data_IF_307415625271
#
_entry.id   IF_307415625271
#
_cell.length_a   1.000
_cell.length_b   1.000
_cell.length_c   1.000
_cell.angle_alpha   90.00
_cell.angle_beta   90.00
_cell.angle_gamma   90.00
#
_symmetry.space_group_name_H-M   'P 1'
#
loop_
_entity.id
_entity.type
_entity.pdbx_description
1 polymer ?
#
# COMPACT_ATOMS: atom_id res chain seq x y z
N UNK A 1 7.70 19.53 -31.58
CA UNK A 1 8.18 18.39 -31.39
C UNK A 1 9.28 17.89 -32.49
N UNK A 2 10.93 17.87 -32.45
CA UNK A 2 11.52 17.33 -33.34
C UNK A 2 11.43 16.23 -34.41
N UNK A 3 10.77 16.92 -35.78
CA UNK A 3 10.19 15.90 -37.17
C UNK A 3 11.00 14.43 -36.96
N UNK A 4 12.88 14.30 -36.07
CA UNK A 4 13.64 13.15 -36.06
C UNK A 4 13.04 12.08 -35.25
N UNK A 5 11.58 12.57 -33.96
CA UNK A 5 11.13 11.42 -33.50
C UNK A 5 10.36 10.67 -33.87
N UNK A 6 10.03 11.05 -35.00
CA UNK A 6 8.71 10.67 -35.79
C UNK A 6 9.27 9.57 -36.84
N UNK A 7 10.09 10.05 -37.28
CA UNK A 7 10.80 8.66 -38.44
C UNK A 7 11.60 8.13 -37.77
N UNK A 8 12.13 7.94 -36.88
CA UNK A 8 12.65 6.81 -35.83
C UNK A 8 11.11 5.92 -35.41
N UNK A 9 10.06 6.43 -35.40
CA UNK A 9 9.11 5.52 -35.01
C UNK A 9 8.25 4.80 -36.54
N UNK A 10 8.74 5.20 -37.65
CA UNK A 10 8.26 4.94 -38.81
C UNK A 10 9.33 3.61 -38.86
N UNK A 11 10.10 3.99 -39.00
CA UNK A 11 11.26 3.22 -39.57
C UNK A 11 11.57 1.47 -38.83
N UNK A 12 10.83 2.04 -37.13
CA UNK A 12 10.88 0.48 -36.19
C UNK A 12 10.21 -0.32 -36.49
N UNK A 13 8.40 0.67 -36.75
CA UNK A 13 7.64 0.15 -36.91
C UNK A 13 7.52 -0.70 -38.55
N UNK A 14 7.79 -0.25 -39.49
CA UNK A 14 7.79 -0.62 -40.60
C UNK A 14 8.97 -2.17 -40.55
N UNK A 15 10.11 -2.02 -39.60
CA UNK A 15 10.51 -3.35 -39.69
C UNK A 15 9.48 -4.20 -38.81
N UNK A 16 8.78 -3.80 -37.86
CA UNK A 16 8.63 -5.02 -37.28
C UNK A 16 6.90 -5.20 -38.09
N UNK A 17 6.48 -4.80 -38.64
CA UNK A 17 5.14 -5.20 -39.45
C UNK A 17 6.08 -6.35 -40.76
N UNK A 18 7.18 -5.81 -41.49
CA UNK A 18 7.77 -6.71 -42.40
C UNK A 18 8.37 -7.97 -41.58
N UNK A 19 8.97 -8.02 -40.06
CA UNK A 19 9.89 -9.33 -39.60
C UNK A 19 8.67 -9.85 -38.53
N UNK A 20 7.41 -9.62 -38.73
CA UNK A 20 6.06 -10.09 -37.48
C UNK A 20 6.03 -11.92 -38.02
N UNK A 21 6.33 -12.63 -38.67
CA UNK A 21 6.28 -13.63 -38.42
C UNK A 21 7.46 -14.39 -37.34
N UNK A 22 9.04 -13.53 -37.66
CA UNK A 22 9.69 -13.85 -37.24
C UNK A 22 9.81 -13.70 -35.63
N UNK A 23 9.38 -12.49 -35.22
CA UNK A 23 9.17 -11.84 -34.27
C UNK A 23 8.35 -12.94 -33.49
N UNK A 24 7.00 -13.18 -34.15
CA UNK A 24 6.45 -14.15 -33.25
C UNK A 24 6.75 -15.92 -33.12
N UNK A 25 7.70 -16.13 -33.73
CA UNK A 25 8.34 -17.99 -33.61
C UNK A 25 9.34 -17.37 -32.87
N UNK A 26 10.02 -16.26 -32.85
CA UNK A 26 11.39 -15.95 -31.63
C UNK A 26 11.13 -15.79 -30.09
N UNK A 27 9.62 -15.54 -29.55
CA UNK A 27 9.30 -14.87 -28.53
C UNK A 27 8.37 -16.36 -27.56
N UNK A 28 8.88 -15.98 -26.29
CA UNK A 28 8.22 -17.02 -25.80
C UNK A 28 6.85 -16.70 -25.86
N UNK A 29 5.97 -18.03 -25.56
CA UNK A 29 4.44 -18.18 -25.84
C UNK A 29 3.75 -17.46 -24.79
N UNK A 30 4.33 -16.62 -23.50
CA UNK A 30 3.88 -16.05 -22.28
C UNK A 30 4.09 -14.58 -23.36
N UNK A 31 4.94 -14.02 -23.78
CA UNK A 31 5.26 -13.15 -24.15
C UNK A 31 4.77 -12.32 -25.84
N UNK A 32 4.17 -13.41 -26.22
CA UNK A 32 3.27 -12.98 -27.69
C UNK A 32 1.87 -12.46 -27.49
N UNK A 33 1.79 -12.88 -26.40
CA UNK A 33 0.38 -11.62 -25.54
C UNK A 33 0.66 -10.19 -25.55
N UNK A 34 1.60 -9.99 -24.83
CA UNK A 34 2.29 -8.48 -24.47
C UNK A 34 2.65 -8.49 -26.11
N UNK A 35 3.17 -8.27 -26.79
CA UNK A 35 3.62 -7.73 -28.53
C UNK A 35 2.60 -7.85 -29.30
N UNK A 36 1.19 -8.64 -29.13
CA UNK A 36 0.14 -8.33 -29.32
C UNK A 36 -0.90 -7.36 -28.99
N UNK A 37 -0.22 -7.02 -27.89
CA UNK A 37 -1.59 -5.80 -27.15
C UNK A 37 -0.49 -4.85 -27.29
N UNK A 38 1.00 -4.97 -27.08
CA UNK A 38 1.79 -3.56 -27.76
C UNK A 38 1.76 -3.16 -28.87
N UNK A 39 1.96 -3.88 -30.25
CA UNK A 39 2.13 -3.66 -31.11
C UNK A 39 0.81 -4.19 -32.14
N UNK A 40 -0.08 -5.24 -31.94
CA UNK A 40 -0.41 -5.95 -32.67
C UNK A 40 -2.25 -4.91 -33.14
N UNK A 41 -2.20 -4.01 -32.91
CA UNK A 41 -3.22 -3.12 -32.91
C UNK A 41 -3.22 -2.13 -34.06
N UNK A 42 -3.29 -2.75 -35.55
CA UNK A 42 -2.90 -2.12 -36.70
C UNK A 42 -4.10 -2.53 -37.57
N UNK A 43 -5.38 -1.85 -36.88
CA UNK A 43 -6.63 -2.26 -37.67
C UNK A 43 -7.41 -1.25 -36.27
N UNK A 44 -7.70 0.04 -36.65
CA UNK A 44 -8.15 0.61 -35.05
C UNK A 44 -9.84 0.57 -34.97
N UNK A 45 -10.94 0.32 -36.42
CA UNK A 45 -11.88 -0.24 -36.49
C UNK A 45 -12.94 -1.49 -36.99
N UNK A 46 -12.25 -2.75 -37.19
CA UNK A 46 -12.70 -3.64 -37.79
C UNK A 46 -12.33 -4.63 -36.37
N UNK A 47 -10.93 -4.22 -35.90
CA UNK A 47 -10.74 -5.30 -34.60
C UNK A 47 -11.35 -4.89 -33.44
N UNK A 48 -11.27 -3.61 -33.35
CA UNK A 48 -12.10 -3.13 -31.93
C UNK A 48 -13.89 -3.52 -32.10
N UNK A 49 -14.49 -3.62 -33.05
CA UNK A 49 -15.95 -4.41 -33.23
C UNK A 49 -16.11 -5.76 -32.78
N UNK A 50 -14.96 -6.69 -33.15
CA UNK A 50 -14.73 -8.12 -32.91
C UNK A 50 -14.05 -8.28 -31.44
N UNK A 51 -13.65 -7.03 -30.74
CA UNK A 51 -13.38 -7.31 -29.07
C UNK A 51 -14.87 -7.02 -28.96
N UNK A 52 -15.34 -6.40 -29.26
CA UNK A 52 -16.78 -5.98 -28.21
C UNK A 52 -17.73 -7.02 -28.22
N UNK A 53 -17.74 -7.90 -29.30
CA UNK A 53 -18.48 -9.16 -28.86
C UNK A 53 -17.79 -10.50 -28.11
N UNK A 54 -16.94 -10.47 -27.58
CA UNK A 54 -16.10 -11.35 -26.98
C UNK A 54 -15.91 -11.18 -25.21
N UNK A 55 -17.11 -11.39 -24.22
CA UNK A 55 -16.69 -11.41 -22.99
C UNK A 55 -15.44 -11.49 -22.87
N UNK A 56 -15.05 -10.21 -21.48
CA UNK A 56 -13.59 -9.96 -21.07
C UNK A 56 -12.63 -11.46 -21.49
N UNK A 57 -11.82 -11.08 -21.99
CA UNK A 57 -10.58 -12.01 -22.48
C UNK A 57 -9.40 -11.82 -21.54
N UNK A 58 -9.00 -12.63 -20.61
CA UNK A 58 -8.49 -12.51 -19.58
C UNK A 58 -6.46 -13.18 -20.39
N UNK A 59 -5.46 -12.57 -19.99
CA UNK A 59 -4.10 -12.52 -20.72
C UNK A 59 -3.51 -12.85 -19.81
N UNK A 60 -2.43 -14.08 -19.84
CA UNK A 60 -1.13 -14.15 -18.75
C UNK A 60 0.24 -13.55 -19.69
N UNK A 61 0.81 -12.14 -18.19
CA UNK A 61 1.76 -11.60 -19.12
C UNK A 61 2.75 -11.54 -17.74
N UNK A 62 4.20 -11.40 -18.35
CA UNK A 62 5.37 -11.36 -18.29
C UNK A 62 5.86 -12.46 -16.99
N UNK A 63 7.09 -12.34 -16.40
CA UNK A 63 7.33 -13.52 -15.55
C UNK A 63 7.10 -13.48 -13.88
N UNK A 64 6.13 -14.08 -14.08
CA UNK A 64 5.32 -13.20 -12.20
C UNK A 64 6.64 -14.38 -11.26
N UNK A 65 6.96 -15.24 -11.89
CA UNK A 65 7.85 -16.24 -10.50
C UNK A 65 9.39 -15.87 -10.22
N UNK A 66 9.46 -14.86 -11.32
CA UNK A 66 10.73 -14.91 -11.42
C UNK A 66 10.79 -12.96 -10.64
N UNK A 67 9.47 -12.45 -11.02
CA UNK A 67 9.45 -11.03 -10.16
C UNK A 67 9.54 -11.49 -8.71
N UNK A 68 8.65 -12.28 -8.59
CA UNK A 68 8.45 -12.62 -6.61
C UNK A 68 9.58 -12.98 -6.25
N UNK A 69 10.54 -14.27 -7.17
CA UNK A 69 11.50 -14.39 -6.46
C UNK A 69 12.41 -13.39 -5.98
N UNK A 70 13.02 -12.68 -7.03
CA UNK A 70 14.12 -11.35 -7.20
C UNK A 70 13.73 -10.37 -6.45
N UNK A 71 12.02 -10.08 -5.72
CA UNK A 71 11.87 -9.34 -4.86
C UNK A 71 11.74 -9.94 -3.57
N UNK A 72 11.98 -10.85 -3.58
CA UNK A 72 11.29 -12.17 -1.96
C UNK A 72 10.25 -12.00 -1.65
N UNK A 73 9.66 -12.07 -2.22
CA UNK A 73 8.51 -12.49 -2.02
C UNK A 73 8.50 -13.82 -1.70
N UNK A 74 7.87 -14.49 -0.62
CA UNK A 74 7.53 -16.01 0.22
C UNK A 74 6.40 -16.33 -1.05
N UNK A 75 6.57 -17.17 -1.07
CA UNK A 75 5.23 -18.17 -1.88
C UNK A 75 4.93 -19.40 -1.07
N UNK A 76 3.40 -19.48 -1.18
CA UNK A 76 2.98 -20.84 -0.32
C UNK A 76 3.77 -22.27 0.27
N UNK A 77 4.67 -22.92 -0.67
CA UNK A 77 5.77 -23.92 -0.55
C UNK A 77 6.11 -23.47 1.17
N UNK A 78 5.92 -24.13 1.79
CA UNK A 78 6.72 -23.94 3.04
C UNK A 78 6.84 -22.63 3.55
N UNK A 79 5.57 -21.62 3.62
CA UNK A 79 5.92 -20.61 3.71
C UNK A 79 5.95 -20.13 5.29
N UNK A 80 5.81 -20.60 6.37
CA UNK A 80 5.81 -20.73 7.84
C UNK A 80 7.33 -20.70 8.21
N UNK A 81 8.05 -21.60 7.28
CA UNK A 81 9.42 -21.97 7.66
C UNK A 81 10.08 -20.94 6.92
N UNK A 82 9.56 -20.58 5.91
CA UNK A 82 10.63 -19.25 5.07
C UNK A 82 10.22 -17.92 5.67
N UNK A 83 9.50 -17.45 6.62
CA UNK A 83 8.67 -16.37 6.71
C UNK A 83 10.04 -16.80 7.81
N UNK A 84 9.40 -17.65 8.62
CA UNK A 84 10.18 -17.22 10.30
C UNK A 84 11.36 -17.31 9.69
N UNK A 85 12.75 -18.25 9.04
CA UNK A 85 13.77 -17.58 9.01
C UNK A 85 14.19 -15.86 8.15
N UNK A 86 13.50 -15.79 7.75
CA UNK A 86 13.73 -14.38 7.23
C UNK A 86 13.59 -13.61 8.60
N UNK A 87 12.57 -13.52 9.65
CA UNK A 87 12.34 -12.50 10.62
C UNK A 87 13.36 -13.06 11.97
N UNK A 88 14.08 -14.01 11.87
CA UNK A 88 14.82 -14.69 13.35
C UNK A 88 16.59 -14.57 12.64
N UNK A 89 16.65 -13.66 11.06
CA UNK A 89 17.29 -12.92 10.39
C UNK A 89 17.53 -11.44 10.81
N UNK A 90 16.58 -11.01 11.40
CA UNK A 90 16.30 -9.66 12.07
C UNK A 90 16.44 -9.79 13.79
N UNK A 91 17.04 -8.31 13.92
CA UNK A 91 17.02 -7.99 15.48
C UNK A 91 15.84 -8.68 16.13
N UNK A 92 15.99 -8.92 18.12
CA UNK A 92 14.62 -9.60 18.35
C UNK A 92 13.48 -8.61 18.30
N UNK A 93 12.70 -9.31 18.90
CA UNK A 93 11.07 -8.67 18.32
C UNK A 93 10.31 -8.05 16.78
N UNK A 94 11.33 -8.11 15.45
CA UNK A 94 11.15 -8.19 14.51
C UNK A 94 9.99 -9.08 14.47
N UNK A 95 8.90 -9.05 13.03
CA UNK A 95 7.81 -9.69 12.94
C UNK A 95 7.86 -9.81 11.45
N UNK A 96 7.42 -10.93 10.67
CA UNK A 96 6.61 -10.89 9.14
C UNK A 96 5.13 -10.96 9.18
N UNK A 97 4.70 -10.59 8.46
CA UNK A 97 2.91 -10.59 8.22
C UNK A 97 3.53 -11.24 6.23
N UNK A 98 2.30 -11.99 6.65
CA UNK A 98 1.69 -12.53 5.05
C UNK A 98 0.69 -12.78 4.97
N UNK A 99 -0.02 -12.02 3.77
CA UNK A 99 -1.43 -12.32 3.49
C UNK A 99 -1.43 -12.89 1.46
N UNK A 100 -2.27 -13.82 1.97
CA UNK A 100 -3.23 -14.22 0.72
C UNK A 100 -3.73 -13.18 0.51
N UNK A 101 -4.76 -13.01 -0.93
CA UNK A 101 -5.71 -12.24 -1.29
C UNK A 101 -6.99 -12.38 -2.36
N UNK A 102 -7.78 -12.26 -3.01
CA UNK A 102 -8.23 -12.29 -3.79
C UNK A 102 -8.71 -11.11 -3.75
N UNK A 103 -9.01 -10.67 -5.51
CA UNK A 103 -10.17 -9.36 -5.64
C UNK A 103 -11.12 -9.57 -6.10
N UNK A 104 -11.95 -8.72 -5.21
CA UNK A 104 -13.34 -8.34 -5.50
C UNK A 104 -13.52 -7.81 -6.64
N UNK A 105 -12.78 -6.89 -6.77
CA UNK A 105 -13.51 -5.85 -8.23
C UNK A 105 -11.55 -6.36 -8.87
N UNK A 106 -11.81 -5.36 -10.29
CA UNK A 106 -10.65 -5.04 -11.10
C UNK A 106 -9.72 -4.09 -10.09
N UNK A 107 -8.50 -4.84 -10.60
CA UNK A 107 -7.20 -3.30 -10.10
C UNK A 107 -6.57 -2.46 -11.08
N UNK A 108 -6.38 -1.34 -10.77
CA UNK A 108 -5.61 -0.63 -11.53
C UNK A 108 -4.88 0.25 -10.69
N UNK A 109 -3.69 0.99 -11.67
CA UNK A 109 -2.97 1.75 -10.86
C UNK A 109 -1.98 2.14 -12.40
N UNK A 110 -2.27 3.65 -12.44
CA UNK A 110 -1.82 3.71 -13.56
C UNK A 110 -0.48 3.85 -14.01
N UNK A 111 0.18 3.27 -15.33
CA UNK A 111 2.02 3.51 -15.63
C UNK A 111 2.39 4.54 -15.81
N UNK A 112 3.67 5.05 -15.69
CA UNK A 112 4.31 6.54 -15.99
C UNK A 112 5.06 6.06 -17.34
N UNK A 113 4.02 5.02 -18.28
CA UNK A 113 5.43 5.23 -19.62
C UNK A 113 4.09 6.01 -20.22
N UNK A 114 4.77 7.52 -21.06
CA UNK A 114 3.94 7.98 -22.02
C UNK A 114 4.06 7.43 -23.30
N UNK A 115 4.70 6.41 -23.81
CA UNK A 115 4.42 6.35 -25.47
C UNK A 115 3.66 4.74 -25.46
N UNK A 116 2.07 4.28 -24.84
CA UNK A 116 1.62 2.94 -24.72
C UNK A 116 0.34 3.09 -25.10
N UNK A 117 -0.27 2.14 -26.02
CA UNK A 117 -0.96 2.02 -27.01
C UNK A 117 -2.40 2.05 -26.08
N UNK A 118 -2.81 2.02 -24.81
CA UNK A 118 -3.78 2.02 -24.12
C UNK A 118 -3.81 2.82 -23.45
N UNK A 119 -4.86 4.00 -23.73
CA UNK A 119 -5.20 5.08 -23.14
C UNK A 119 -4.60 5.48 -21.45
N UNK A 120 -5.05 3.91 -20.88
CA UNK A 120 -4.86 4.06 -19.15
C UNK A 120 -4.16 2.84 -18.88
N UNK A 121 -2.91 2.23 -19.21
CA UNK A 121 -1.73 1.66 -19.21
C UNK A 121 -1.90 1.62 -17.26
N UNK A 122 -2.02 -0.38 -17.26
CA UNK A 122 -1.64 -0.61 -15.71
C UNK A 122 -0.13 -0.21 -15.71
N UNK A 123 0.18 -0.31 -14.28
CA UNK A 123 1.10 -0.51 -13.95
C UNK A 123 2.08 -1.29 -14.23
N UNK A 124 3.48 -1.90 -14.74
CA UNK A 124 4.28 -2.98 -14.49
C UNK A 124 5.45 -2.71 -13.87
N UNK A 125 5.92 -3.93 -13.38
CA UNK A 125 7.65 -4.09 -12.76
C UNK A 125 8.09 -3.98 -14.57
N UNK A 126 9.56 -3.56 -14.25
CA UNK A 126 9.97 -2.62 -15.04
C UNK A 126 10.82 -4.04 -16.11
N UNK A 127 11.48 -5.15 -15.47
CA UNK A 127 11.74 -5.66 -15.88
C UNK A 127 10.92 -7.28 -16.43
N UNK A 128 10.07 -7.85 -15.73
CA UNK A 128 9.83 -9.33 -15.70
C UNK A 128 8.27 -8.61 -16.48
N UNK A 129 7.72 -6.89 -16.68
CA UNK A 129 6.51 -6.88 -17.31
C UNK A 129 4.79 -7.67 -16.74
N UNK A 130 5.41 -7.84 -15.65
CA UNK A 130 3.76 -8.09 -14.18
C UNK A 130 3.22 -7.06 -14.12
N UNK A 131 2.35 -6.97 -13.97
CA UNK A 131 1.10 -6.01 -13.15
C UNK A 131 1.41 -5.81 -11.73
N UNK A 132 1.71 -4.62 -10.99
CA UNK A 132 1.98 -4.82 -10.03
C UNK A 132 1.15 -3.52 -8.95
N UNK A 133 1.36 -3.72 -7.87
CA UNK A 133 0.99 -2.56 -6.20
C UNK A 133 2.43 -2.42 -5.69
N UNK A 134 2.83 -1.21 -6.42
CA UNK A 134 4.19 -0.66 -5.66
C UNK A 134 3.84 -0.79 -3.82
N UNK A 135 5.28 -0.98 -3.38
CA UNK A 135 5.52 -0.76 -2.00
C UNK A 135 5.20 0.53 -1.04
N UNK A 136 5.12 1.36 -2.24
CA UNK A 136 4.62 2.60 -1.45
C UNK A 136 2.86 2.84 -1.73
N UNK A 137 2.64 2.33 -2.86
CA UNK A 137 0.81 2.04 -2.70
C UNK A 137 0.28 1.22 -1.27
N UNK A 138 1.24 0.58 -1.05
CA UNK A 138 1.02 -0.75 0.14
C UNK A 138 1.18 0.16 1.55
N UNK A 139 2.08 1.13 1.49
CA UNK A 139 2.54 1.70 2.82
C UNK A 139 1.25 3.07 2.87
N UNK A 140 1.07 3.85 1.85
CA UNK A 140 0.11 4.89 1.28
C UNK A 140 -1.67 4.48 2.33
N UNK A 141 -1.72 3.13 1.51
CA UNK A 141 -3.56 2.65 1.97
C UNK A 141 -3.85 2.20 3.15
N UNK A 142 -2.39 1.32 3.67
CA UNK A 142 -2.69 0.69 5.20
C UNK A 142 -2.23 2.21 5.74
N UNK A 143 -1.60 3.45 5.82
CA UNK A 143 -1.36 4.51 7.02
C UNK A 143 -2.67 5.21 6.40
N UNK A 144 -3.57 5.06 5.24
CA UNK A 144 -4.52 5.51 5.77
C UNK A 144 -5.67 5.01 6.27
N UNK A 145 -5.48 3.82 6.54
CA UNK A 145 -6.63 3.15 6.90
C UNK A 145 -6.57 2.76 8.71
N UNK A 146 -5.11 3.11 8.92
CA UNK A 146 -4.21 3.62 10.82
C UNK A 146 -5.14 5.41 10.82
N UNK A 147 -4.87 5.71 9.62
CA UNK A 147 -5.71 7.08 10.36
C UNK A 147 -7.55 6.88 10.85
N UNK A 148 -8.01 6.65 9.80
CA UNK A 148 -9.27 6.03 9.87
C UNK A 148 -9.52 5.56 11.26
N UNK A 149 -8.70 4.61 11.57
CA UNK A 149 -8.84 4.15 12.79
C UNK A 149 -8.41 4.41 14.10
N UNK A 150 -7.55 5.66 13.90
CA UNK A 150 -7.48 6.54 15.15
C UNK A 150 -8.41 7.67 15.07
N UNK A 151 -9.43 8.17 13.96
CA UNK A 151 -10.01 8.86 13.70
C UNK A 151 -11.59 8.38 14.88
N UNK A 152 -11.38 7.13 14.36
CA UNK A 152 -12.78 6.10 15.60
C UNK A 152 -12.16 5.96 16.57
N UNK A 153 -11.42 5.91 16.95
CA UNK A 153 -11.04 5.75 18.40
C UNK A 153 -10.69 7.36 19.32
N UNK A 154 -10.80 8.79 18.81
CA UNK A 154 -11.01 9.52 19.44
C UNK A 154 -11.62 9.61 20.58
N UNK A 155 -11.31 9.56 22.03
CA UNK A 155 -11.61 9.49 23.23
C UNK A 155 -11.81 8.35 24.05
N UNK A 156 -11.13 7.36 23.36
CA UNK A 156 -10.96 6.12 23.92
C UNK A 156 -9.51 6.05 24.69
N UNK A 157 -9.40 5.03 25.09
CA UNK A 157 -8.29 4.49 25.83
C UNK A 157 -7.13 4.49 24.69
N UNK A 158 -7.50 3.65 23.98
CA UNK A 158 -6.28 3.40 22.84
C UNK A 158 -5.76 4.08 21.86
N UNK A 159 -6.24 5.09 21.82
CA UNK A 159 -6.16 6.46 21.25
C UNK A 159 -4.71 6.81 21.15
N UNK A 160 -4.13 6.53 22.17
CA UNK A 160 -2.77 6.99 22.27
C UNK A 160 -1.75 6.10 21.44
N UNK A 161 -2.32 4.85 22.10
CA UNK A 161 -1.54 3.71 21.42
C UNK A 161 -1.27 3.27 19.97
N UNK A 162 -2.94 3.94 19.14
CA UNK A 162 -2.66 3.83 17.85
C UNK A 162 -1.95 4.84 17.44
N UNK A 163 -1.76 5.72 17.90
CA UNK A 163 -0.97 7.22 17.10
C UNK A 163 0.27 6.41 17.46
N UNK A 164 1.02 6.21 18.51
CA UNK A 164 2.31 5.46 18.68
C UNK A 164 2.53 4.52 17.92
N UNK A 165 1.75 3.66 17.78
CA UNK A 165 2.13 2.45 17.03
C UNK A 165 1.83 3.07 15.37
N UNK A 166 1.21 3.94 14.45
CA UNK A 166 1.66 4.83 13.40
C UNK A 166 2.50 5.45 13.37
N UNK A 167 3.45 5.98 14.10
CA UNK A 167 4.15 6.83 14.24
C UNK A 167 5.65 5.73 14.02
N UNK A 168 5.34 4.74 14.76
CA UNK A 168 6.51 3.68 14.87
C UNK A 168 6.63 3.04 13.22
N UNK A 169 5.52 2.88 12.95
CA UNK A 169 5.40 1.61 11.96
C UNK A 169 5.59 2.87 10.47
N UNK A 170 5.29 4.19 10.01
CA UNK A 170 5.00 4.59 9.42
C UNK A 170 5.99 5.53 8.90
N UNK A 171 6.52 5.55 10.21
CA UNK A 171 8.18 6.87 10.78
C UNK A 171 7.45 8.45 10.35
N UNK A 172 8.08 9.25 10.48
CA UNK A 172 7.76 10.65 11.42
C UNK A 172 8.29 11.92 10.75
N UNK A 173 8.85 11.39 9.14
CA UNK A 173 9.55 11.82 8.63
C UNK A 173 8.80 13.59 7.71
N UNK A 174 7.63 13.94 8.11
CA UNK A 174 7.07 14.80 7.79
C UNK A 174 7.72 16.21 8.61
N UNK A 175 6.95 17.54 8.03
CA UNK A 175 7.50 18.81 8.03
C UNK A 175 7.26 19.11 9.65
N UNK A 176 5.66 18.70 9.87
CA UNK A 176 5.08 19.44 10.63
C UNK A 176 5.32 18.50 12.28
N UNK A 177 5.95 17.21 12.05
CA UNK A 177 5.95 16.05 13.48
C UNK A 177 7.40 16.69 13.61
N UNK A 178 8.77 16.94 12.69
CA UNK A 178 9.44 18.28 12.87
C UNK A 178 9.53 19.37 13.75
N UNK A 179 8.49 20.57 13.36
CA UNK A 179 7.94 21.79 14.31
C UNK A 179 7.62 21.06 15.71
N UNK A 180 6.49 20.18 15.64
CA UNK A 180 6.42 19.64 16.86
C UNK A 180 7.63 18.96 17.67
N UNK A 181 8.59 18.59 17.55
CA UNK A 181 9.83 18.13 17.87
C UNK A 181 10.67 19.19 18.16
N UNK A 182 10.76 20.06 17.64
CA UNK A 182 11.33 21.59 18.04
C UNK A 182 10.50 22.67 18.60
N UNK A 183 9.23 22.21 19.21
CA UNK A 183 8.53 23.04 20.31
C UNK A 183 8.81 22.47 21.10
N UNK A 184 8.69 21.29 21.52
CA UNK A 184 9.04 20.94 22.94
C UNK A 184 9.97 20.67 23.40
N UNK A 185 10.88 21.02 22.44
CA UNK A 185 12.54 21.41 23.30
C UNK A 185 12.72 22.94 23.93
N UNK A 186 11.60 23.43 23.61
CA UNK A 186 11.63 24.81 23.81
C UNK A 186 10.81 25.11 24.86
N UNK A 187 10.42 24.01 25.19
CA UNK A 187 9.05 24.19 26.92
C UNK A 187 8.12 25.09 26.81
N UNK A 188 7.54 25.37 25.80
CA UNK A 188 6.79 26.76 25.86
C UNK A 188 5.35 25.53 25.40
N UNK A 189 4.75 25.47 26.76
CA UNK A 189 3.18 24.55 26.87
C UNK A 189 2.69 24.79 25.79
N UNK A 190 2.15 26.34 25.49
CA UNK A 190 1.05 26.75 24.81
C UNK A 190 1.14 26.60 23.52
N UNK A 191 2.37 26.57 22.95
CA UNK A 191 2.65 26.30 21.25
C UNK A 191 3.08 24.85 20.85
N UNK A 192 3.23 24.29 21.81
CA UNK A 192 3.16 22.68 21.89
C UNK A 192 2.07 22.23 22.02
N UNK A 193 1.00 22.61 22.39
CA UNK A 193 -0.17 22.06 22.04
C UNK A 193 -0.98 22.49 21.16
N UNK A 194 -1.09 23.65 20.16
CA UNK A 194 -1.02 23.94 18.93
C UNK A 194 0.03 22.96 18.09
N UNK A 195 0.97 22.82 18.27
CA UNK A 195 1.68 22.12 16.68
C UNK A 195 1.31 20.43 17.16
N UNK A 196 0.64 19.94 18.51
CA UNK A 196 -0.21 19.10 18.70
C UNK A 196 -1.23 18.32 17.50
N UNK A 197 -2.06 19.86 18.40
CA UNK A 197 -3.42 19.89 17.20
C UNK A 197 -3.09 19.97 16.04
N UNK A 198 -2.15 20.56 15.56
CA UNK A 198 -1.87 20.95 13.68
C UNK A 198 -1.77 19.09 13.46
N UNK A 199 -0.44 19.09 14.06
CA UNK A 199 -0.35 17.17 13.65
C UNK A 199 -1.71 16.54 13.62
N UNK A 200 -2.11 16.35 14.56
CA UNK A 200 -3.53 15.41 14.79
C UNK A 200 -4.37 15.90 13.62
N UNK A 201 -4.76 16.60 13.25
CA UNK A 201 -5.53 17.44 12.45
C UNK A 201 -5.27 17.29 10.63
N UNK A 202 -3.89 17.87 10.44
CA UNK A 202 -3.26 17.56 9.32
C UNK A 202 -2.32 15.84 8.75
N UNK A 203 -1.94 15.66 9.71
CA UNK A 203 -0.98 14.71 9.60
C UNK A 203 -2.19 13.24 9.73
N UNK A 204 -2.56 13.09 10.52
CA UNK A 204 -3.60 12.17 11.13
C UNK A 204 -5.12 12.52 10.77
N UNK A 205 -5.60 13.72 9.50
CA UNK A 205 -6.58 13.60 9.33
C UNK A 205 -7.61 13.62 10.18
N UNK A 206 -7.63 13.93 11.44
CA UNK A 206 -8.69 13.75 12.64
C UNK A 206 -9.25 15.15 12.56
N UNK A 207 -10.37 14.66 11.98
CA UNK A 207 -11.26 16.22 11.39
C UNK A 207 -11.77 16.13 12.98
N UNK A 208 -11.58 17.68 13.61
CA UNK A 208 -12.22 17.87 14.92
C UNK A 208 -12.78 19.00 14.85
N UNK A 209 -13.79 19.22 15.24
CA UNK A 209 -14.96 20.45 15.11
C UNK A 209 -14.26 22.38 15.35
N UNK A 210 -14.08 22.52 14.63
CA UNK A 210 -13.11 23.68 15.15
C UNK A 210 -13.47 24.50 16.54
N UNK A 211 -15.00 24.72 16.10
CA UNK A 211 -16.09 25.36 17.40
C UNK A 211 -15.44 24.93 18.80
N UNK A 212 -15.61 23.40 18.74
CA UNK A 212 -14.93 22.94 19.90
C UNK A 212 -13.36 22.53 20.86
N UNK A 213 -12.50 22.97 19.44
CA UNK A 213 -11.41 23.63 19.69
C UNK A 213 -11.21 25.16 20.27
N UNK A 214 -11.92 25.78 19.80
CA UNK A 214 -11.43 27.42 20.72
C UNK A 214 -12.56 27.51 22.27
N UNK A 215 -13.63 26.65 22.23
CA UNK A 215 -14.57 26.80 23.40
C UNK A 215 -13.80 26.14 24.12
N UNK A 216 -12.83 24.94 24.43
CA UNK A 216 -12.47 23.92 25.54
C UNK A 216 -11.67 23.13 25.20
N UNK A 217 -10.38 23.87 24.48
CA UNK A 217 -8.93 22.92 24.49
C UNK A 217 -8.79 22.36 25.40
N UNK A 218 -8.68 23.21 27.05
CA UNK A 218 -8.45 22.71 28.11
C UNK A 218 -9.34 21.71 28.39
N UNK A 219 -10.24 21.08 28.09
CA UNK A 219 -11.14 19.77 28.62
C UNK A 219 -10.31 18.82 27.50
N UNK A 220 -10.92 18.80 26.49
CA UNK A 220 -10.56 17.96 25.41
C UNK A 220 -8.55 17.76 25.36
N UNK A 221 -7.62 18.63 25.94
CA UNK A 221 -6.65 18.19 26.52
C UNK A 221 -6.51 17.67 27.72
N UNK A 222 -7.55 17.85 28.77
CA UNK A 222 -7.58 17.30 29.80
C UNK A 222 -8.05 15.80 29.89
N UNK A 223 -9.33 15.69 28.94
CA UNK A 223 -9.88 14.21 29.05
C UNK A 223 -9.49 13.30 27.81
N UNK A 224 -8.85 13.68 26.46
CA UNK A 224 -8.02 13.11 25.83
C UNK A 224 -6.40 13.19 25.75
N UNK A 225 -5.83 13.89 26.72
CA UNK A 225 -4.56 13.76 26.48
C UNK A 225 -3.68 14.17 28.12
N UNK A 226 -4.58 13.56 28.89
CA UNK A 226 -3.86 12.96 30.31
C UNK A 226 -2.77 13.28 30.93
N UNK A 227 -2.60 13.52 31.87
CA UNK A 227 -0.85 14.14 32.72
C UNK A 227 0.06 13.08 32.11
N UNK A 228 -0.25 11.69 31.59
CA UNK A 228 0.62 10.85 31.00
C UNK A 228 1.24 11.76 29.82
N UNK A 229 0.91 12.37 29.44
CA UNK A 229 1.25 12.77 27.86
C UNK A 229 2.72 14.09 28.12
N UNK A 230 2.36 14.84 29.56
CA UNK A 230 3.90 15.15 30.35
C UNK A 230 4.86 14.39 30.55
N UNK A 231 4.35 12.76 31.24
CA UNK A 231 4.99 12.37 31.74
C UNK A 231 5.93 11.48 31.09
N UNK A 232 5.13 10.90 29.51
CA UNK A 232 5.35 10.08 28.40
C UNK A 232 6.84 11.30 27.51
N UNK A 233 7.11 13.07 27.99
CA UNK A 233 7.80 13.45 27.68
C UNK A 233 8.53 14.50 28.28
N UNK A 234 8.36 14.63 29.26
CA UNK A 234 9.07 14.80 30.69
C UNK A 234 10.08 14.29 31.58
N UNK A 235 10.07 12.94 31.02
CA UNK A 235 11.29 12.09 31.65
C UNK A 235 12.39 12.66 31.50
N UNK A 236 13.06 12.99 32.06
CA UNK A 236 14.78 13.26 31.94
C UNK A 236 15.33 12.13 31.59
N UNK A 237 14.90 11.15 31.60
CA UNK A 237 15.53 9.63 31.16
C UNK A 237 14.96 9.31 29.58
N UNK A 238 14.21 10.05 28.91
CA UNK A 238 13.30 9.76 28.00
C UNK A 238 13.44 11.02 26.71
N UNK A 239 14.18 12.24 27.56
CA UNK A 239 14.16 13.19 26.56
C UNK A 239 14.72 12.96 24.86
N UNK A 240 15.56 11.74 24.60
CA UNK A 240 16.24 11.65 23.38
C UNK A 240 15.56 10.59 22.68
N UNK A 241 14.43 9.89 22.87
CA UNK A 241 13.89 8.80 22.56
C UNK A 241 12.92 9.07 21.37
N UNK A 242 12.17 10.12 21.63
CA UNK A 242 11.22 10.80 20.69
C UNK A 242 11.05 11.48 20.01
N UNK A 243 12.42 12.74 20.48
CA UNK A 243 12.46 14.22 19.67
C UNK A 243 13.70 13.96 18.65
N UNK A 244 13.77 12.29 17.90
CA UNK A 244 14.11 12.51 16.64
C UNK A 244 13.38 11.49 15.42
N UNK A 245 13.34 12.34 14.27
CA UNK A 245 13.25 11.99 13.25
C UNK A 245 13.37 10.49 12.62
N UNK A 246 12.02 9.94 12.73
CA UNK A 246 12.71 8.50 12.78
C UNK A 246 11.93 7.55 11.37
N UNK A 247 12.45 6.70 10.58
CA UNK A 247 12.02 5.90 9.79
C UNK A 247 11.08 5.03 10.10
N UNK A 248 10.39 4.76 9.26
CA UNK A 248 9.25 3.51 9.53
C UNK A 248 9.67 2.40 10.16
N UNK A 249 9.52 1.10 10.67
CA UNK A 249 9.90 -0.03 11.27
C UNK A 249 9.44 -0.76 10.22
N UNK A 250 8.27 -0.73 9.34
CA UNK A 250 7.75 -1.51 8.67
C UNK A 250 8.03 -1.12 7.27
N UNK A 251 8.25 -2.31 6.62
CA UNK A 251 8.64 -2.48 5.23
C UNK A 251 8.09 -3.26 4.69
N UNK A 252 7.46 -2.57 3.23
CA UNK A 252 6.54 -2.96 2.64
C UNK A 252 7.05 -3.67 1.22
N UNK A 253 6.60 -4.90 0.56
CA UNK A 253 6.93 -5.46 -0.71
C UNK A 253 5.95 -5.37 -1.68
N UNK A 254 6.25 -5.23 -2.77
CA UNK A 254 4.99 -5.32 -3.63
C UNK A 254 4.21 -6.36 -4.11
N UNK A 255 3.46 -6.38 -4.55
CA UNK A 255 2.34 -7.34 -5.15
C UNK A 255 2.48 -7.61 -6.30
N UNK A 256 2.71 -8.41 -7.12
CA UNK A 256 2.35 -9.30 -8.28
C UNK A 256 1.65 -9.57 -8.74
N UNK A 257 0.93 -9.76 -9.80
CA UNK A 257 -0.39 -10.51 -10.61
C UNK A 257 0.46 -11.07 -11.98
N UNK A 258 -0.41 -12.18 -12.45
CA UNK A 258 0.07 -12.99 -13.52
C UNK A 258 -0.62 -12.80 -14.74
N UNK A 259 -2.22 -11.66 -14.24
CA UNK A 259 -3.07 -11.99 -15.42
C UNK A 259 -4.06 -10.26 -15.26
N UNK A 260 -4.10 -10.15 -16.83
CA UNK A 260 -4.26 -8.80 -17.33
C UNK A 260 -5.75 -8.87 -18.34
N UNK A 261 -6.32 -7.87 -18.10
CA UNK A 261 -7.93 -7.75 -18.83
C UNK A 261 -7.91 -6.50 -19.43
N UNK A 262 -8.76 -5.97 -20.01
CA UNK A 262 -9.41 -4.69 -20.48
C UNK A 262 -10.78 -4.32 -20.10
N UNK A 263 -10.90 -3.54 -19.14
CA UNK A 263 -12.11 -2.75 -18.86
C UNK A 263 -12.20 -1.59 -19.74
N UNK A 264 -13.78 -0.95 -19.73
CA UNK A 264 -14.23 -0.02 -20.70
C UNK A 264 -15.30 0.86 -19.60
N UNK A 265 -14.91 1.84 -19.59
CA UNK A 265 -15.87 2.94 -18.51
C UNK A 265 -16.54 4.28 -19.71
N UNK A 266 -17.87 3.79 -19.86
CA UNK A 266 -18.71 4.64 -21.02
C UNK A 266 -19.11 6.18 -20.07
N UNK A 267 -18.58 7.14 -19.67
CA UNK A 267 -19.42 8.33 -19.05
C UNK A 267 -20.38 8.69 -20.13
N UNK A 268 -21.41 8.92 -19.13
CA UNK A 268 -22.92 9.45 -19.81
C UNK A 268 -22.90 10.83 -19.41
N UNK A 269 -23.45 11.58 -20.68
CA UNK A 269 -23.97 12.43 -20.42
C UNK A 269 -25.40 13.11 -20.01
N UNK A 270 -24.96 13.85 -19.01
CA UNK A 270 -26.28 14.29 -17.69
C UNK A 270 -27.54 14.52 -18.63
N UNK A 271 -26.84 15.64 -19.39
CA UNK A 271 -28.56 15.72 -20.39
C UNK A 271 -28.81 15.00 -21.21
N UNK A 272 -28.52 14.05 -21.76
CA UNK A 272 -28.96 13.08 -22.81
C UNK A 272 -29.22 11.35 -22.63
N UNK A 273 -28.63 11.33 -21.49
CA UNK A 273 -27.85 9.97 -20.84
C UNK A 273 -27.25 9.08 -21.87
N UNK A 274 -27.18 9.80 -22.52
CA UNK A 274 -26.28 8.85 -23.98
C UNK A 274 -25.05 8.93 -23.49
N UNK A 275 -24.05 7.48 -23.68
CA UNK A 275 -23.02 7.25 -23.83
C UNK A 275 -21.57 8.46 -24.62
N UNK A 276 -20.46 9.14 -24.11
CA UNK A 276 -20.01 10.10 -25.03
C UNK A 276 -19.02 8.93 -25.46
N UNK A 277 -18.12 9.09 -24.88
CA UNK A 277 -16.44 8.20 -25.62
C UNK A 277 -15.68 7.00 -24.49
N UNK A 278 -16.02 6.02 -24.89
CA UNK A 278 -15.73 4.99 -23.98
C UNK A 278 -14.15 5.04 -23.87
N UNK A 279 -13.66 5.00 -22.46
CA UNK A 279 -12.59 5.19 -21.98
C UNK A 279 -12.12 3.47 -21.58
N UNK A 280 -10.94 2.96 -22.02
CA UNK A 280 -10.31 1.97 -22.04
C UNK A 280 -9.13 2.10 -21.18
N UNK A 281 -9.42 1.13 -20.01
CA UNK A 281 -8.57 0.95 -18.93
C UNK A 281 -7.80 -0.84 -18.87
N UNK A 282 -6.29 -0.83 -18.82
CA UNK A 282 -5.25 -2.07 -18.95
C UNK A 282 -5.88 -2.30 -17.26
N UNK A 283 -6.41 -3.62 -16.80
CA UNK A 283 -6.63 -3.84 -15.53
C UNK A 283 -6.32 -5.04 -15.04
N UNK A 284 -5.90 -5.45 -13.95
CA UNK A 284 -5.77 -6.67 -13.30
C UNK A 284 -7.41 -7.12 -12.96
N UNK A 285 -7.74 -8.64 -13.57
CA UNK A 285 -9.35 -8.71 -13.74
C UNK A 285 -9.98 -9.26 -12.30
N UNK A 286 -10.80 -9.07 -11.73
CA UNK A 286 -11.23 -9.39 -10.42
C UNK A 286 -10.97 -10.89 -10.81
N UNK A 287 -11.12 -11.09 -9.54
CA UNK A 287 -11.05 -13.02 -8.63
C UNK A 287 -9.40 -12.88 -9.16
N UNK A 288 -8.13 -12.09 -9.52
CA UNK A 288 -6.80 -12.44 -9.32
C UNK A 288 -6.41 -12.50 -7.85
N UNK A 289 -5.40 -12.93 -7.39
CA UNK A 289 -4.89 -13.07 -6.66
C UNK A 289 -3.72 -12.58 -6.14
N UNK A 290 -3.51 -12.17 -5.03
CA UNK A 290 -2.06 -11.50 -4.26
C UNK A 290 -2.16 -11.48 -3.27
N UNK A 291 -0.44 -11.53 -3.04
CA UNK A 291 0.56 -11.64 -1.96
C UNK A 291 0.96 -10.50 -1.12
N UNK A 292 0.63 -9.96 -0.48
CA UNK A 292 0.55 -8.58 0.96
C UNK A 292 2.03 -9.25 1.70
N UNK A 293 3.18 -8.93 1.54
CA UNK A 293 4.15 -9.17 2.79
C UNK A 293 4.92 -8.09 3.45
N UNK A 294 5.05 -8.01 4.30
CA UNK A 294 5.36 -6.83 5.40
C UNK A 294 6.28 -7.52 6.71
N UNK A 295 7.41 -6.73 6.29
CA UNK A 295 8.39 -7.14 7.61
C UNK A 295 8.52 -5.73 8.14
N UNK A 296 8.41 -5.83 9.89
CA UNK A 296 8.48 -5.36 10.71
C UNK A 296 9.99 -5.01 11.65
N UNK A 297 10.98 -4.53 11.64
CA UNK A 297 11.92 -4.10 12.34
C UNK A 297 11.92 -3.09 13.41
N UNK A 298 12.12 -3.19 14.99
CA UNK A 298 12.47 -2.10 15.82
C UNK A 298 13.53 -1.46 16.00
N UNK A 299 14.27 -1.29 14.57
CA UNK A 299 15.70 -1.05 15.05
C UNK A 299 16.35 0.27 15.73
N UNK A 300 15.11 0.74 16.54
CA UNK A 300 15.21 2.54 17.56
C UNK A 300 14.96 1.66 18.30
N UNK A 301 14.78 0.65 18.85
CA UNK A 301 14.19 -0.36 20.07
C UNK A 301 15.80 -0.97 20.62
N UNK A 302 16.80 -0.98 20.14
CA UNK A 302 17.98 -1.58 20.40
C UNK A 302 18.38 -1.47 21.70
N UNK A 303 18.40 -0.19 22.05
CA UNK A 303 18.47 0.63 23.48
C UNK A 303 17.36 0.57 24.70
N UNK A 304 16.43 0.09 24.56
CA UNK A 304 15.03 -0.26 25.12
C UNK A 304 15.53 -1.26 26.34
N UNK A 305 14.73 -1.16 27.14
CA UNK A 305 14.31 -2.73 28.34
C UNK A 305 13.91 -3.59 27.31
N UNK A 306 13.75 -4.65 27.44
CA UNK A 306 13.03 -5.34 26.96
C UNK A 306 11.39 -5.76 26.73
N UNK A 307 11.00 -5.52 28.36
CA UNK A 307 9.77 -5.41 28.52
C UNK A 307 8.69 -4.08 27.82
N UNK A 308 9.91 -3.02 27.50
CA UNK A 308 9.01 -2.22 26.87
C UNK A 308 8.60 -1.89 25.50
N UNK A 309 9.96 -2.53 25.03
CA UNK A 309 10.16 -3.19 23.37
C UNK A 309 8.99 -4.28 23.04
N UNK A 310 8.87 -4.79 23.85
CA UNK A 310 7.94 -6.29 23.65
C UNK A 310 6.59 -5.87 23.83
N UNK A 311 6.25 -4.72 24.64
CA UNK A 311 4.45 -4.03 24.60
C UNK A 311 4.70 -3.08 23.54
N UNK A 312 5.61 -2.49 22.87
CA UNK A 312 5.31 -1.20 21.70
C UNK A 312 5.13 -2.59 20.73
N UNK A 313 6.00 -3.47 20.18
CA UNK A 313 5.74 -4.70 19.40
C UNK A 313 4.58 -5.25 19.43
N UNK A 314 3.56 -5.82 20.28
CA UNK A 314 2.81 -6.10 20.42
C UNK A 314 1.46 -5.71 19.85
N UNK A 315 1.64 -4.12 20.44
CA UNK A 315 0.56 -3.18 20.04
C UNK A 315 0.62 -2.70 18.39
N UNK A 316 2.22 -2.63 18.23
CA UNK A 316 2.42 -2.00 16.50
C UNK A 316 1.76 -3.16 15.74
N UNK A 317 1.66 -4.68 15.84
CA UNK A 317 1.41 -5.83 15.12
C UNK A 317 0.07 -5.80 15.53
N UNK A 318 -0.71 -6.08 16.47
CA UNK A 318 -2.49 -5.57 16.33
C UNK A 318 -2.85 -4.26 15.61
N UNK A 319 -2.41 -3.49 15.34
CA UNK A 319 -2.40 -2.29 14.80
C UNK A 319 -2.13 -2.55 13.67
N UNK A 320 -1.10 -2.97 12.75
CA UNK A 320 -1.22 -3.35 11.45
C UNK A 320 -1.91 -4.41 11.07
N UNK A 321 -2.75 -5.47 11.85
CA UNK A 321 -3.20 -6.39 11.46
C UNK A 321 -4.68 -5.37 11.32
N UNK A 322 -5.15 -4.81 12.20
CA UNK A 322 -6.79 -3.89 11.83
C UNK A 322 -6.34 -3.11 10.70
N UNK A 323 -5.22 -2.46 10.57
CA UNK A 323 -5.58 -1.44 9.27
C UNK A 323 -5.30 -2.60 7.72
N UNK A 324 -4.85 -3.59 8.03
CA UNK A 324 -5.08 -5.25 6.92
C UNK A 324 -6.47 -5.29 6.85
N UNK A 325 -7.61 -5.56 7.62
CA UNK A 325 -8.54 -6.00 7.63
C UNK A 325 -9.31 -4.84 7.10
N UNK A 326 -9.08 -3.25 7.24
CA UNK A 326 -10.00 -2.07 7.10
C UNK A 326 -9.64 -1.77 5.41
N UNK A 327 -8.15 -2.03 5.20
CA UNK A 327 -8.00 -2.15 3.57
C UNK A 327 -8.19 -2.84 2.69
N UNK A 328 -9.15 -3.91 3.12
CA UNK A 328 -9.76 -4.74 2.38
C UNK A 328 -11.08 -4.48 2.09
N UNK A 329 -11.71 -3.54 2.45
CA UNK A 329 -13.12 -3.45 2.08
C UNK A 329 -12.51 -1.80 1.39
N UNK A 330 -11.48 -0.93 1.51
CA UNK A 330 -11.41 0.75 1.39
C UNK A 330 -10.73 0.25 -0.20
N UNK A 331 -10.00 -0.92 -0.47
CA UNK A 331 -9.35 -1.15 -1.72
C UNK A 331 -7.96 -0.21 -1.83
N UNK A 332 -7.01 -0.77 -2.79
CA UNK A 332 -5.78 -0.52 -3.12
C UNK A 332 -5.29 0.01 -4.71
N UNK A 333 -6.73 0.60 -5.39
CA UNK A 333 -6.04 1.05 -6.63
C UNK A 333 -6.53 2.23 -7.03
N UNK A 334 -6.25 2.74 -7.73
CA UNK A 334 -7.63 4.00 -8.26
C UNK A 334 -8.56 3.68 -8.70
N UNK A 335 -9.63 4.71 -8.54
CA UNK A 335 -11.12 4.77 -8.72
C UNK A 335 -11.66 3.96 -8.04
N UNK A 336 -11.36 4.14 -6.43
CA UNK A 336 -11.96 3.71 -5.32
C UNK A 336 -13.86 3.82 -5.13
N UNK A 337 -14.04 5.08 -5.58
CA UNK A 337 -15.40 5.44 -5.82
C UNK A 337 -16.25 4.50 -7.02
N UNK A 338 -15.33 2.99 -7.20
CA UNK A 338 -16.20 2.18 -7.73
C UNK A 338 -15.63 0.69 -7.41
N UNK A 339 -15.29 0.56 -6.08
CA UNK A 339 -15.06 -0.01 -5.68
C UNK A 339 -13.23 -0.90 -5.64
N UNK A 340 -12.76 -0.14 -7.44
CA UNK A 340 -11.87 -0.95 -8.25
C UNK A 340 -10.77 -1.37 -6.90
N UNK A 341 -9.72 -2.60 -6.73
CA UNK A 341 -8.71 -2.56 -5.78
C UNK A 341 -9.54 -3.46 -4.33
N UNK A 342 -10.39 -3.30 -3.96
CA UNK A 342 -11.12 -4.04 -2.97
C UNK A 342 -10.47 -5.49 -2.84
N UNK A 343 -10.63 -6.10 -2.05
CA UNK A 343 -10.25 -7.79 -2.41
C UNK A 343 -11.17 -8.23 -0.66
N UNK A 344 -10.71 -9.76 -1.08
CA UNK A 344 -11.06 -10.87 0.18
C UNK A 344 -9.99 -11.11 1.02
N UNK A 345 -9.63 -11.20 2.23
CA UNK A 345 -8.74 -12.04 2.38
C UNK A 345 -8.73 -13.42 2.36
N UNK A 346 -7.93 -14.35 2.43
CA UNK A 346 -7.77 -15.78 2.05
C UNK A 346 -6.78 -16.52 3.23
N UNK A 347 -5.95 -16.07 3.21
CA UNK A 347 -4.98 -16.32 4.21
C UNK A 347 -4.27 -15.23 5.40
N UNK A 348 -3.95 -14.92 6.55
CA UNK A 348 -3.39 -14.17 7.20
C UNK A 348 -2.89 -14.81 8.28
N UNK A 349 -1.30 -14.71 8.04
CA UNK A 349 -0.18 -15.52 8.75
C UNK A 349 0.54 -14.41 9.25
N UNK A 350 1.56 -13.99 10.51
CA UNK A 350 2.09 -13.48 11.39
C UNK A 350 3.23 -14.27 12.09
N UNK A 351 4.68 -14.07 11.88
CA UNK A 351 5.96 -14.76 12.77
C UNK A 351 6.54 -13.78 12.98
N UNK A 352 7.03 -14.09 14.74
CA UNK A 352 7.22 -13.43 15.52
C UNK A 352 9.03 -14.07 15.75
N UNK A 353 9.84 -12.84 15.75
CA UNK A 353 11.32 -13.48 16.04
C UNK A 353 11.21 -12.87 17.85
N UNK A 354 11.78 -13.65 18.59
CA UNK A 354 12.14 -13.43 20.44
C UNK A 354 10.68 -13.83 21.06
N UNK A 355 10.60 -13.60 22.44
CA UNK A 355 9.58 -13.97 23.06
C UNK A 355 8.72 -13.36 23.44
N UNK A 356 7.67 -13.56 22.18
CA UNK A 356 6.39 -12.18 22.10
C UNK A 356 5.17 -13.10 22.51
N UNK A 357 4.16 -13.57 24.06
CA UNK A 357 3.16 -13.76 23.56
C UNK A 357 2.07 -13.23 22.77
N UNK A 358 1.19 -13.43 21.87
CA UNK A 358 -0.04 -13.02 21.53
C UNK A 358 -1.46 -13.91 22.28
N UNK A 359 -1.89 -13.37 23.37
CA UNK A 359 -3.31 -13.76 23.90
C UNK A 359 -3.95 -14.59 22.88
N UNK A 360 -4.90 -15.35 23.29
CA UNK A 360 -6.18 -16.03 22.65
C UNK A 360 -7.17 -15.20 22.17
N UNK A 361 -7.73 -14.38 21.05
CA UNK A 361 -8.58 -13.57 20.63
C UNK A 361 -7.72 -12.03 20.43
N UNK A 362 -6.24 -12.40 20.29
CA UNK A 362 -5.93 -10.86 20.28
C UNK A 362 -6.03 -10.28 18.72
N UNK A 363 -5.80 -11.25 18.03
CA UNK A 363 -5.70 -10.93 16.52
C UNK A 363 -6.70 -12.32 16.06
N UNK A 364 -7.94 -11.88 15.95
CA UNK A 364 -9.14 -12.84 15.89
C UNK A 364 -8.72 -13.26 14.16
N UNK A 365 -8.93 -14.61 13.88
CA UNK A 365 -8.69 -15.36 12.78
C UNK A 365 -6.95 -15.30 11.95
N UNK A 366 -6.01 -14.47 12.80
CA UNK A 366 -4.48 -14.51 12.33
C UNK A 366 -4.12 -15.92 12.73
N UNK A 367 -3.61 -16.61 11.82
CA UNK A 367 -2.59 -17.41 12.61
C UNK A 367 -0.83 -17.26 12.15
N UNK A 368 -0.41 -17.07 14.38
CA UNK A 368 1.08 -17.45 14.26
C UNK A 368 1.74 -18.80 13.47
N UNK A 369 2.68 -18.14 13.24
CA UNK A 369 3.85 -19.76 12.62
C UNK A 369 4.09 -20.27 13.98
N UNK A 370 4.31 -21.60 13.38
CA UNK A 370 4.47 -22.41 14.77
C UNK A 370 6.26 -22.47 14.74
#
# INVERSE_FOLDING_TARGET
MPENQTEIYYESLTYYIHNKKNFENNVQNYEKNYYTLKFGLFNKNEKLKKFKGKKYKIYKIGDFKKAQKYSGIINENNLENKLKNLIDQHIPYSFGIWVKFKLKQPYFSRDDEEFYLIQNPILKEKVFKVPMIRRGRWKGVIANAGREIIKENIGKKEFWDYVFSYLRIFGTGNEEFRELINLMKKENKDELKKSLVKYLIFNLNVVIEFDKIEQDWKNIIEEHFDLNFKNIFNDKKNEKKYYEVKKGRAIFYPTYFDRLSLEVINPHSRKTRAGINPIHYEVVPKGSEGILQIVYVPFDGILKKNDELRKEVKKDLEFLCNCIEKVADLGVGAKTKLGWGTFKIKEKIYCLNGNIKIENGELEGWRGCQ
#
